data_IF_631828419339
#
_entry.id   IF_631828419339
#
_cell.length_a   1.000
_cell.length_b   1.000
_cell.length_c   1.000
_cell.angle_alpha   90.00
_cell.angle_beta   90.00
_cell.angle_gamma   90.00
#
_symmetry.space_group_name_H-M   'P 1'
#
loop_
_entity.id
_entity.type
_entity.pdbx_description
1 polymer ?
#
# COMPACT_ATOMS: atom_id res chain seq x y z
N UNK A 1 16.27 44.67 -69.09
CA UNK A 1 14.78 44.87 -68.61
C UNK A 1 14.43 43.25 -67.86
N UNK A 2 15.05 42.51 -67.33
CA UNK A 2 14.83 40.77 -67.40
C UNK A 2 13.75 40.61 -66.12
N UNK A 3 12.61 40.10 -66.27
CA UNK A 3 11.70 39.94 -64.89
C UNK A 3 11.97 38.21 -64.58
N UNK A 4 12.52 38.37 -63.45
CA UNK A 4 13.10 36.70 -62.70
C UNK A 4 11.68 36.82 -61.60
N UNK A 5 10.94 35.80 -62.26
CA UNK A 5 9.69 35.17 -61.56
C UNK A 5 10.39 34.73 -59.86
N UNK A 6 10.34 35.42 -58.96
CA UNK A 6 10.02 34.80 -57.78
C UNK A 6 9.16 33.59 -57.31
N UNK A 7 10.02 32.08 -57.22
CA UNK A 7 9.35 31.12 -56.85
C UNK A 7 8.68 31.56 -55.35
N UNK A 8 7.83 31.46 -54.95
CA UNK A 8 6.77 31.43 -53.78
C UNK A 8 7.06 30.08 -52.92
N UNK A 9 8.05 29.67 -52.41
CA UNK A 9 8.59 28.47 -51.63
C UNK A 9 7.84 29.11 -50.20
N UNK A 10 6.19 28.62 -50.09
CA UNK A 10 5.56 28.03 -49.06
C UNK A 10 5.94 26.86 -48.60
N UNK A 11 6.47 26.74 -47.57
CA UNK A 11 7.08 25.17 -47.01
C UNK A 11 5.45 25.10 -46.15
N UNK A 12 4.92 23.52 -46.98
CA UNK A 12 3.90 23.36 -46.51
C UNK A 12 3.98 22.81 -44.68
N UNK A 13 3.67 23.95 -43.97
CA UNK A 13 3.51 23.55 -42.93
C UNK A 13 2.43 22.21 -42.41
N UNK A 14 3.47 21.23 -41.76
CA UNK A 14 2.77 19.79 -41.88
C UNK A 14 1.38 19.26 -40.69
N UNK A 15 0.54 18.98 -41.46
CA UNK A 15 -0.87 18.67 -41.09
C UNK A 15 -0.76 17.64 -39.71
N UNK A 16 -0.99 18.33 -38.58
CA UNK A 16 -0.87 17.84 -37.37
C UNK A 16 -1.84 16.71 -37.86
N UNK A 17 -1.53 15.51 -37.74
CA UNK A 17 -1.93 14.06 -37.62
C UNK A 17 -3.26 14.29 -36.64
N UNK A 18 -4.83 14.17 -36.84
CA UNK A 18 -6.10 14.30 -36.01
C UNK A 18 -5.23 13.28 -35.19
N UNK A 19 -5.88 13.45 -33.92
CA UNK A 19 -6.33 12.64 -33.13
C UNK A 19 -6.96 11.80 -32.58
N UNK A 20 -7.09 10.35 -33.05
CA UNK A 20 -7.40 9.02 -32.89
C UNK A 20 -7.92 8.65 -31.92
N UNK A 21 -7.67 9.32 -30.52
CA UNK A 21 -8.00 8.93 -29.15
C UNK A 21 -9.66 9.52 -29.38
N UNK A 22 -10.33 8.37 -28.66
CA UNK A 22 -11.89 8.93 -28.23
C UNK A 22 -12.05 10.01 -27.33
N UNK A 23 -13.12 10.20 -27.11
CA UNK A 23 -13.61 11.59 -25.59
C UNK A 23 -12.85 10.76 -24.37
N UNK A 24 -13.75 9.65 -24.29
CA UNK A 24 -13.12 9.35 -23.02
C UNK A 24 -11.59 8.95 -22.78
N UNK A 25 -10.49 8.50 -23.38
CA UNK A 25 -9.64 8.14 -23.74
C UNK A 25 -9.17 9.60 -23.39
N UNK A 26 -9.30 10.59 -24.26
CA UNK A 26 -8.21 12.11 -24.26
C UNK A 26 -8.86 12.49 -22.67
N UNK A 27 -10.12 12.34 -22.27
CA UNK A 27 -10.52 12.16 -20.65
C UNK A 27 -9.64 11.54 -19.68
N UNK A 28 -9.80 10.33 -19.82
CA UNK A 28 -8.66 9.71 -18.73
C UNK A 28 -7.19 10.56 -18.95
N UNK A 29 -6.74 10.23 -20.40
CA UNK A 29 -5.32 10.82 -20.27
C UNK A 29 -4.70 12.05 -19.89
N UNK A 30 -6.28 13.07 -19.77
CA UNK A 30 -5.63 14.42 -19.59
C UNK A 30 -6.26 14.26 -17.81
N UNK A 31 -6.61 13.83 -16.69
CA UNK A 31 -6.94 12.84 -15.71
C UNK A 31 -5.91 12.59 -15.40
N UNK A 32 -5.42 11.41 -16.15
CA UNK A 32 -3.66 11.28 -15.40
C UNK A 32 -2.73 11.93 -15.54
N UNK A 33 -3.06 12.84 -16.78
CA UNK A 33 -1.72 14.01 -16.79
C UNK A 33 -1.77 15.45 -15.92
N UNK A 34 -2.98 15.50 -15.37
CA UNK A 34 -3.13 16.39 -14.55
C UNK A 34 -2.79 15.83 -12.64
N UNK A 35 -3.19 14.96 -12.51
CA UNK A 35 -2.78 14.56 -11.59
C UNK A 35 -1.33 13.63 -11.51
N UNK A 36 -0.52 13.78 -12.73
CA UNK A 36 0.98 13.30 -12.59
C UNK A 36 1.45 14.72 -12.66
N UNK A 37 1.54 15.57 -12.52
CA UNK A 37 1.64 17.05 -12.70
C UNK A 37 1.80 17.16 -11.29
N UNK A 38 0.42 17.27 -10.62
CA UNK A 38 0.04 17.33 -9.52
C UNK A 38 1.02 16.52 -8.04
N UNK A 39 0.96 15.38 -8.45
CA UNK A 39 2.31 14.58 -7.41
C UNK A 39 3.56 14.85 -8.11
N UNK A 40 4.32 15.14 -8.88
CA UNK A 40 5.14 15.37 -9.19
C UNK A 40 5.84 16.83 -8.99
N UNK A 41 4.72 17.67 -8.87
CA UNK A 41 5.54 19.04 -8.12
C UNK A 41 5.45 18.89 -6.54
N UNK A 42 4.24 18.49 -6.53
CA UNK A 42 3.69 18.49 -4.95
C UNK A 42 2.57 19.62 -4.41
N UNK A 43 2.21 20.38 -5.75
CA UNK A 43 1.23 21.16 -5.73
C UNK A 43 -0.25 20.97 -6.41
N UNK A 44 -1.49 21.16 -5.69
CA UNK A 44 -2.43 21.01 -5.95
C UNK A 44 -2.84 21.44 -7.81
N UNK A 45 -4.13 21.78 -8.18
CA UNK A 45 -4.88 22.19 -9.17
C UNK A 45 -4.62 23.72 -8.95
N UNK A 46 -4.63 24.44 -7.64
CA UNK A 46 -4.90 26.13 -7.01
C UNK A 46 -3.36 26.48 -6.65
N UNK A 47 -2.37 25.62 -6.60
CA UNK A 47 -1.17 25.88 -6.39
C UNK A 47 -1.10 25.75 -4.64
N UNK A 48 -1.52 24.98 -4.17
CA UNK A 48 -1.28 24.81 -2.69
C UNK A 48 -0.58 23.56 -2.69
N UNK A 49 0.30 23.27 -1.61
CA UNK A 49 1.02 22.32 -1.31
C UNK A 49 0.18 21.16 -0.61
N UNK A 50 0.16 19.91 -1.59
CA UNK A 50 0.09 18.59 -1.28
C UNK A 50 0.09 18.49 0.38
N UNK A 51 -1.07 17.69 0.79
CA UNK A 51 -0.14 17.51 2.20
C UNK A 51 0.42 16.53 2.69
N UNK A 52 1.58 16.57 3.25
CA UNK A 52 3.00 15.30 3.74
C UNK A 52 2.53 14.93 4.78
N UNK A 53 2.32 13.94 5.17
CA UNK A 53 2.29 12.58 6.20
C UNK A 53 3.57 12.09 6.37
N UNK A 54 4.18 12.48 7.77
CA UNK A 54 4.81 11.55 7.96
C UNK A 54 6.46 12.01 7.27
N UNK A 55 6.66 13.24 6.62
CA UNK A 55 7.54 14.24 6.02
C UNK A 55 7.11 13.13 4.47
N UNK A 56 6.05 12.70 3.97
CA UNK A 56 5.81 11.43 2.77
C UNK A 56 5.20 12.59 1.76
N UNK A 57 5.48 12.28 0.59
CA UNK A 57 4.49 12.91 -0.51
C UNK A 57 3.48 11.51 0.01
N UNK A 58 2.09 12.11 -0.62
CA UNK A 58 1.13 11.23 -1.25
C UNK A 58 1.74 9.67 -2.16
N UNK A 59 1.80 8.63 -1.80
CA UNK A 59 2.10 7.33 -2.82
C UNK A 59 1.62 6.51 -2.19
N UNK A 60 1.81 5.07 -3.28
CA UNK A 60 1.14 4.21 -3.01
C UNK A 60 2.07 3.32 -2.43
N UNK A 61 2.28 1.92 -1.83
CA UNK A 61 2.81 0.42 -1.68
C UNK A 61 2.49 -0.46 -2.36
N UNK A 62 2.79 -1.48 -3.47
CA UNK A 62 2.30 -2.06 -3.94
C UNK A 62 3.78 -3.64 -3.39
N UNK A 63 3.32 -4.60 -2.77
CA UNK A 63 3.68 -5.66 -2.53
C UNK A 63 3.97 -6.34 -3.57
N UNK A 64 5.16 -6.72 -3.87
CA UNK A 64 5.43 -7.79 -5.69
C UNK A 64 6.18 -8.99 -4.65
N UNK A 65 5.76 -10.13 -5.27
CA UNK A 65 6.63 -11.32 -4.59
C UNK A 65 7.92 -11.02 -6.18
N UNK A 66 9.03 -11.31 -5.51
CA UNK A 66 10.08 -11.30 -5.95
C UNK A 66 10.30 -12.46 -7.31
N UNK A 67 10.07 -13.38 -7.07
CA UNK A 67 9.50 -14.30 -8.11
C UNK A 67 8.59 -13.99 -9.38
N UNK A 68 7.34 -12.87 -8.85
CA UNK A 68 6.68 -12.70 -10.08
C UNK A 68 7.12 -11.39 -10.90
N UNK A 69 7.92 -10.45 -9.59
CA UNK A 69 9.00 -9.09 -10.25
C UNK A 69 9.86 -9.57 -11.22
N UNK A 70 10.65 -10.82 -10.95
CA UNK A 70 11.32 -11.28 -11.95
C UNK A 70 10.73 -12.12 -13.04
N UNK A 71 9.60 -12.45 -13.59
CA UNK A 71 8.49 -12.80 -14.26
C UNK A 71 8.90 -14.34 -14.01
N UNK A 72 9.44 -15.05 -13.10
CA UNK A 72 9.43 -16.39 -12.86
C UNK A 72 7.92 -17.19 -13.03
N UNK A 73 7.04 -16.54 -12.04
CA UNK A 73 5.48 -16.81 -12.27
C UNK A 73 4.53 -15.49 -12.34
N UNK A 74 3.30 -15.32 -12.38
CA UNK A 74 2.34 -14.35 -12.88
C UNK A 74 0.97 -14.33 -11.45
N UNK A 75 1.82 -14.49 -10.00
CA UNK A 75 0.82 -14.75 -9.15
C UNK A 75 0.53 -13.08 -8.79
N UNK A 76 -0.69 -13.42 -8.27
CA UNK A 76 -1.36 -11.44 -7.93
C UNK A 76 -0.50 -11.11 -6.39
N UNK A 77 -0.37 -9.70 -7.07
CA UNK A 77 0.65 -8.83 -6.33
C UNK A 77 -0.78 -8.05 -5.40
N UNK A 78 -0.12 -7.24 -4.30
CA UNK A 78 -1.17 -6.70 -3.46
C UNK A 78 -0.74 -4.99 -3.46
N UNK A 79 -1.72 -4.20 -3.84
CA UNK A 79 -1.91 -2.81 -3.66
C UNK A 79 -2.73 -3.09 -1.85
N UNK A 80 -1.29 -2.26 -1.16
CA UNK A 80 -1.74 -2.19 0.32
C UNK A 80 -3.17 -1.25 0.36
N UNK A 81 -4.13 -1.82 1.45
CA UNK A 81 -5.01 -1.43 1.74
C UNK A 81 -6.78 -1.15 0.64
N UNK A 82 -5.92 -1.89 -0.85
CA UNK A 82 -6.90 -2.05 -1.44
C UNK A 82 -7.33 -3.29 -2.13
N UNK A 83 -5.97 -4.50 -1.95
CA UNK A 83 -6.56 -5.21 -2.78
C UNK A 83 -5.48 -5.90 -3.88
N UNK A 84 -6.11 -6.81 -4.18
CA UNK A 84 -4.76 -7.62 -5.73
C UNK A 84 -4.86 -6.94 -6.58
N UNK A 85 -3.51 -6.75 -7.38
CA UNK A 85 -3.40 -6.24 -8.44
C UNK A 85 -2.52 -7.28 -9.54
N UNK A 86 -2.81 -7.34 -10.82
CA UNK A 86 -2.18 -8.28 -11.84
C UNK A 86 -0.73 -8.26 -12.07
N UNK A 87 -0.01 -9.23 -12.00
CA UNK A 87 1.19 -9.04 -12.12
C UNK A 87 2.05 -8.15 -13.05
N UNK A 88 1.01 -8.11 -14.31
CA UNK A 88 1.55 -6.92 -15.50
C UNK A 88 2.15 -5.92 -15.36
N UNK A 89 0.45 -5.71 -14.22
CA UNK A 89 0.21 -3.95 -13.80
C UNK A 89 1.49 -3.94 -12.69
N UNK A 90 1.70 -4.73 -11.65
CA UNK A 90 2.24 -4.47 -10.45
C UNK A 90 4.00 -4.21 -11.50
N UNK A 91 4.42 -5.46 -12.09
CA UNK A 91 5.78 -4.75 -12.89
C UNK A 91 5.90 -3.67 -13.88
N UNK A 92 4.86 -3.08 -14.62
CA UNK A 92 4.80 -1.66 -14.94
C UNK A 92 5.09 -0.81 -13.72
N UNK A 93 4.60 -0.89 -12.64
CA UNK A 93 4.75 0.08 -11.50
C UNK A 93 5.86 0.20 -10.80
N UNK A 94 6.74 -0.95 -10.96
CA UNK A 94 8.06 -1.45 -10.64
C UNK A 94 8.99 -0.76 -11.31
N UNK A 95 8.57 -0.37 -12.73
CA UNK A 95 9.72 0.12 -13.40
C UNK A 95 10.26 1.18 -13.07
N UNK A 96 9.16 2.62 -12.65
CA UNK A 96 9.24 3.83 -12.10
C UNK A 96 9.26 4.02 -10.40
N UNK A 97 8.69 2.84 -9.61
CA UNK A 97 9.07 2.82 -8.45
C UNK A 97 10.30 2.58 -7.55
N UNK A 98 9.90 3.14 -6.17
CA UNK A 98 11.75 2.61 -5.42
C UNK A 98 11.37 1.35 -4.62
N UNK A 99 12.05 1.25 -4.60
CA UNK A 99 12.06 -0.13 -4.12
C UNK A 99 12.47 -0.64 -2.54
N UNK A 100 12.07 -1.04 -1.54
CA UNK A 100 12.21 -1.74 -0.50
C UNK A 100 12.13 -3.52 -0.50
N UNK A 101 13.33 -3.83 0.08
CA UNK A 101 13.03 -5.18 0.39
C UNK A 101 12.25 -5.72 1.36
N UNK A 102 11.61 -6.59 1.51
CA UNK A 102 10.83 -7.07 2.69
C UNK A 102 10.80 -8.43 3.04
N UNK A 103 11.31 -9.24 3.96
CA UNK A 103 11.85 -10.41 4.31
C UNK A 103 10.75 -10.76 4.89
N UNK A 104 9.96 -12.14 4.18
CA UNK A 104 8.89 -13.07 4.90
C UNK A 104 9.11 -14.57 5.14
N UNK A 105 8.38 -15.03 6.10
CA UNK A 105 8.71 -16.46 6.05
C UNK A 105 7.97 -17.40 4.97
N UNK A 106 8.20 -18.56 3.94
CA UNK A 106 8.28 -19.08 3.15
C UNK A 106 6.81 -19.60 3.81
N UNK A 107 6.69 -20.00 4.79
CA UNK A 107 5.76 -20.90 5.32
C UNK A 107 4.47 -20.75 5.44
N UNK A 108 4.31 -19.06 5.84
CA UNK A 108 3.22 -18.78 6.49
C UNK A 108 2.81 -16.99 5.95
N UNK A 109 4.37 -16.89 5.32
CA UNK A 109 4.19 -15.31 4.73
C UNK A 109 3.84 -13.97 6.10
N UNK A 110 4.62 -14.65 7.05
CA UNK A 110 4.61 -13.52 8.38
C UNK A 110 6.09 -12.86 8.02
N UNK A 111 5.89 -11.25 7.89
CA UNK A 111 6.78 -10.53 7.67
C UNK A 111 8.02 -10.70 8.95
N UNK A 112 9.25 -11.15 8.53
CA UNK A 112 10.28 -11.33 9.95
C UNK A 112 10.92 -9.73 9.56
N UNK A 113 11.26 -9.37 8.68
CA UNK A 113 12.14 -7.74 8.55
C UNK A 113 11.91 -6.70 7.45
N UNK A 114 11.38 -6.19 7.31
CA UNK A 114 11.10 -4.75 6.50
C UNK A 114 12.54 -3.83 6.45
N UNK A 115 13.59 -3.51 5.03
CA UNK A 115 14.58 -2.99 4.94
C UNK A 115 13.91 -1.36 4.97
N UNK A 116 15.02 -0.68 5.75
CA UNK A 116 14.42 0.73 5.43
C UNK A 116 16.00 1.28 4.81
N UNK A 117 16.25 2.63 4.26
CA UNK A 117 17.67 3.32 3.90
C UNK A 117 18.17 4.53 5.12
N UNK A 118 17.39 4.13 6.56
CA UNK A 118 17.92 5.28 7.32
C UNK A 118 18.20 3.48 8.18
N UNK A 119 19.20 4.25 8.89
CA UNK A 119 19.78 2.89 9.72
C UNK A 119 19.57 3.00 11.82
N UNK A 120 18.09 3.73 11.79
CA UNK A 120 18.32 3.84 13.00
C UNK A 120 16.93 2.52 13.40
N UNK A 121 16.59 2.16 14.50
CA UNK A 121 16.08 0.66 14.89
C UNK A 121 14.62 1.11 14.96
N UNK A 122 14.28 2.27 14.86
CA UNK A 122 13.37 2.90 15.57
C UNK A 122 12.22 3.00 13.71
N UNK A 123 13.22 3.13 12.97
CA UNK A 123 12.99 3.42 11.50
C UNK A 123 12.91 1.74 11.07
N UNK A 124 12.87 0.93 11.31
CA UNK A 124 13.36 -0.81 10.80
C UNK A 124 11.77 -1.58 11.98
N UNK A 125 11.92 -0.86 13.16
CA UNK A 125 10.55 -1.64 13.42
C UNK A 125 8.87 -0.82 13.44
N UNK A 126 9.25 0.37 12.55
CA UNK A 126 8.46 1.32 12.19
C UNK A 126 7.75 0.59 10.85
N UNK A 127 8.61 0.33 9.93
CA UNK A 127 8.76 0.09 8.95
C UNK A 127 8.27 -1.96 8.92
N UNK A 128 8.69 -2.44 10.07
CA UNK A 128 8.29 -3.85 9.94
C UNK A 128 6.95 -4.20 10.10
N UNK A 129 6.61 -3.12 10.95
CA UNK A 129 5.07 -3.11 11.56
C UNK A 129 4.06 -2.21 10.24
N UNK A 130 4.44 -1.56 10.27
CA UNK A 130 3.45 -1.75 8.82
C UNK A 130 3.75 -2.09 7.33
N UNK A 131 4.92 -3.03 7.46
CA UNK A 131 4.42 -3.60 6.41
C UNK A 131 3.76 -5.13 6.99
N UNK A 132 3.81 -5.68 8.10
CA UNK A 132 3.36 -6.61 8.78
C UNK A 132 1.13 -6.68 8.82
N UNK A 133 1.57 -4.83 8.83
CA UNK A 133 -0.18 -4.93 9.41
C UNK A 133 -0.78 -3.55 7.46
N UNK A 134 -0.99 -4.18 6.74
CA UNK A 134 -1.34 -3.33 5.50
C UNK A 134 -2.30 -1.59 6.38
N UNK A 135 -3.21 -2.07 6.89
CA UNK A 135 -4.57 -1.38 7.35
C UNK A 135 -4.45 -1.39 9.17
N UNK A 136 -5.29 -0.72 9.35
CA UNK A 136 -5.53 -0.46 10.89
C UNK A 136 -6.11 -1.94 11.54
N UNK A 137 -5.58 -2.23 12.30
CA UNK A 137 -5.90 -3.69 13.38
C UNK A 137 -7.45 -3.88 14.13
N UNK A 138 -8.12 -2.96 13.84
CA UNK A 138 -9.24 -2.53 14.32
C UNK A 138 -10.27 -3.51 13.33
N UNK A 139 -11.14 -4.67 13.50
CA UNK A 139 -11.92 -5.62 13.14
C UNK A 139 -12.59 -4.54 11.93
N UNK A 140 -12.78 -4.95 10.61
CA UNK A 140 -13.35 -4.30 9.21
C UNK A 140 -12.83 -2.67 9.21
N UNK A 141 -11.64 -2.27 9.65
CA UNK A 141 -11.01 -0.85 9.31
C UNK A 141 -10.41 -1.70 8.11
N UNK A 142 -10.44 -0.40 6.92
CA UNK A 142 -9.46 -0.55 5.67
C UNK A 142 -8.39 0.36 5.77
N UNK A 143 -8.46 1.49 7.29
CA UNK A 143 -7.77 2.72 6.39
C UNK A 143 -6.19 2.13 6.84
N UNK A 144 -5.36 2.74 5.98
CA UNK A 144 -4.30 1.89 5.92
C UNK A 144 -3.19 2.29 7.02
N UNK A 145 -2.43 1.45 7.06
CA UNK A 145 -1.57 1.49 8.53
C UNK A 145 -0.38 2.78 8.62
N UNK A 146 0.28 3.21 7.35
CA UNK A 146 0.63 4.26 7.09
C UNK A 146 0.09 5.32 7.76
N UNK A 147 -1.36 5.27 7.76
CA UNK A 147 -2.47 6.97 8.43
C UNK A 147 -2.55 6.35 9.60
N UNK A 148 -1.98 5.14 10.10
CA UNK A 148 -2.38 5.33 11.51
C UNK A 148 -1.35 5.63 12.53
N UNK A 149 -1.80 5.59 13.39
CA UNK A 149 -0.37 5.68 14.68
C UNK A 149 0.06 4.60 15.30
N UNK A 150 1.40 4.51 15.36
CA UNK A 150 2.09 3.46 15.95
C UNK A 150 1.74 3.19 17.42
N UNK A 151 0.78 2.15 18.19
CA UNK A 151 -0.22 2.47 19.61
C UNK A 151 0.83 1.25 20.10
N UNK A 152 1.10 1.90 21.07
CA UNK A 152 1.47 0.60 22.31
C UNK A 152 0.02 -0.21 22.61
N UNK A 153 0.29 -1.55 22.38
CA UNK A 153 -1.11 -2.51 22.72
C UNK A 153 -1.15 -2.44 24.59
N UNK A 154 0.33 -2.26 25.23
CA UNK A 154 -0.16 -2.23 26.65
C UNK A 154 1.38 -0.27 26.61
N UNK A 155 0.43 0.62 27.40
CA UNK A 155 1.01 1.80 27.47
C UNK A 155 2.52 2.03 27.86
N UNK A 156 2.78 2.66 26.86
CA UNK A 156 4.51 3.17 27.20
C UNK A 156 4.90 3.39 28.55
N UNK A 157 4.07 3.94 29.13
CA UNK A 157 4.68 4.42 30.84
C UNK A 157 4.40 3.06 31.98
N UNK A 158 3.43 1.88 30.93
CA UNK A 158 3.53 0.64 31.52
C UNK A 158 5.01 -0.42 31.17
N UNK A 159 5.06 -0.36 30.12
CA UNK A 159 5.92 -1.40 29.73
C UNK A 159 7.46 -0.59 29.11
N UNK A 160 7.27 0.56 29.16
CA UNK A 160 9.04 0.80 29.21
C UNK A 160 9.57 0.50 27.82
N UNK A 161 8.92 -0.01 26.70
CA UNK A 161 9.90 -0.72 25.83
C UNK A 161 8.68 -0.59 24.64
N UNK A 162 9.53 0.08 23.52
CA UNK A 162 9.39 0.20 22.01
C UNK A 162 9.79 -1.00 21.04
N UNK A 163 8.84 -2.12 21.23
CA UNK A 163 9.31 -3.41 20.29
C UNK A 163 8.24 -3.78 19.42
N UNK A 164 8.27 -4.00 18.64
CA UNK A 164 7.14 -4.68 17.47
C UNK A 164 6.13 -5.42 17.82
N UNK A 165 6.29 -6.50 18.73
CA UNK A 165 5.00 -7.35 19.36
C UNK A 165 4.46 -6.81 20.24
N UNK A 166 4.70 -5.13 20.49
CA UNK A 166 4.06 -4.46 21.44
C UNK A 166 2.80 -3.46 21.04
N UNK A 167 3.53 -3.04 19.37
CA UNK A 167 2.91 -2.05 18.71
C UNK A 167 1.96 -2.52 17.73
N UNK A 168 0.74 -2.30 17.64
CA UNK A 168 -0.29 -2.47 16.52
C UNK A 168 -0.69 -1.09 16.11
N UNK A 169 -1.09 -0.87 14.74
CA UNK A 169 -1.22 0.22 13.81
C UNK A 169 -2.80 0.37 14.43
N UNK A 170 -3.30 1.40 14.72
CA UNK A 170 -4.95 1.81 15.02
C UNK A 170 -4.87 3.44 14.07
N UNK A 171 -5.83 3.35 13.26
CA UNK A 171 -6.45 4.82 13.09
C UNK A 171 -6.61 5.55 14.61
N UNK A 172 -6.39 7.14 13.61
CA UNK A 172 -6.95 8.26 15.33
C UNK A 172 -8.12 7.62 15.73
N UNK A 173 -9.37 7.36 14.78
CA UNK A 173 -10.35 7.04 15.66
C UNK A 173 -11.04 5.72 16.45
N UNK A 174 -9.81 4.79 16.03
CA UNK A 174 -9.87 3.57 16.52
C UNK A 174 -9.00 3.98 17.85
N UNK A 175 -7.56 4.56 18.17
CA UNK A 175 -6.56 5.02 19.06
C UNK A 175 -7.16 5.36 20.09
N UNK A 176 -8.53 6.39 19.89
CA UNK A 176 -9.43 7.07 20.58
C UNK A 176 -9.86 6.51 21.42
N UNK A 177 -10.85 4.85 20.51
CA UNK A 177 -11.82 4.43 21.35
C UNK A 177 -10.89 3.67 21.99
N UNK A 178 -9.60 2.66 21.33
CA UNK A 178 -9.53 1.69 22.54
C UNK A 178 -8.88 2.78 24.05
N UNK A 179 -8.12 4.10 23.66
CA UNK A 179 -7.72 4.48 25.31
C UNK A 179 -8.89 5.51 26.25
N UNK A 180 -10.11 4.98 25.40
CA UNK A 180 -10.81 5.78 26.21
C UNK A 180 -11.25 4.92 27.54
N UNK A 181 -10.93 5.14 28.52
CA UNK A 181 -11.44 4.12 29.65
C UNK A 181 -12.53 3.49 29.58
N UNK A 182 -13.85 4.94 29.81
CA UNK A 182 -15.16 4.77 29.81
C UNK A 182 -15.93 4.12 28.80
N UNK A 183 -15.04 3.82 27.50
CA UNK A 183 -16.10 2.50 26.52
C UNK A 183 -15.66 1.54 26.58
N UNK A 184 -14.83 1.27 27.65
CA UNK A 184 -14.84 -0.36 27.84
C UNK A 184 -13.84 -1.49 27.43
N UNK A 185 -13.76 -0.87 25.68
CA UNK A 185 -12.85 -1.81 24.90
C UNK A 185 -11.29 -2.10 25.91
N UNK A 186 -11.00 -3.77 25.29
CA UNK A 186 -9.57 -3.97 25.76
C UNK A 186 -8.89 -5.06 24.75
N UNK A 187 -7.97 -4.74 24.70
CA UNK A 187 -6.72 -4.68 23.20
C UNK A 187 -6.00 -6.11 24.10
N UNK A 188 -5.28 -7.00 23.46
CA UNK A 188 -4.64 -7.98 23.50
C UNK A 188 -3.47 -7.69 22.15
N UNK A 189 -2.36 -7.97 22.13
CA UNK A 189 -1.65 -7.90 21.25
C UNK A 189 -1.09 -9.19 21.41
N UNK A 190 -0.64 -10.12 20.17
CA UNK A 190 0.38 -11.44 20.54
C UNK A 190 1.65 -11.63 19.12
N UNK A 191 2.26 -12.21 19.72
CA UNK A 191 3.82 -12.37 19.20
C UNK A 191 3.23 -12.40 17.60
N UNK A 192 2.30 -13.01 17.09
CA UNK A 192 2.30 -13.45 15.48
C UNK A 192 1.89 -12.14 15.13
N UNK A 193 1.50 -10.91 15.75
CA UNK A 193 1.04 -9.55 15.76
C UNK A 193 -0.22 -9.89 15.39
N UNK A 194 -1.69 -11.25 15.56
CA UNK A 194 -2.48 -10.96 15.31
C UNK A 194 -3.26 -10.26 16.89
N UNK A 195 -4.36 -9.64 16.54
CA UNK A 195 -4.61 -8.99 18.06
C UNK A 195 -6.09 -9.20 18.03
N UNK A 196 -6.14 -9.62 19.38
CA UNK A 196 -7.67 -9.97 19.62
C UNK A 196 -8.09 -8.14 21.00
N UNK A 197 -9.64 -7.86 20.11
CA UNK A 197 -10.34 -7.36 20.78
C UNK A 197 -11.28 -7.94 21.70
N UNK A 198 -11.81 -7.09 22.56
CA UNK A 198 -12.95 -7.44 23.36
C UNK A 198 -13.66 -6.08 23.58
N UNK A 199 -14.90 -6.32 23.01
CA UNK A 199 -16.01 -5.34 23.29
C UNK A 199 -16.48 -4.93 24.58
N UNK A 200 -17.09 -3.99 25.02
CA UNK A 200 -17.90 -3.81 26.41
C UNK A 200 -18.82 -5.08 26.85
N UNK A 201 -19.45 -5.22 25.96
CA UNK A 201 -20.89 -6.52 25.80
C UNK A 201 -19.94 -7.64 26.05
N UNK A 202 -18.48 -7.88 26.16
CA UNK A 202 -17.75 -9.20 26.36
C UNK A 202 -17.57 -10.34 24.86
N UNK A 203 -17.84 -9.37 23.66
CA UNK A 203 -17.70 -10.17 22.66
C UNK A 203 -16.88 -9.81 21.89
N UNK A 204 -15.88 -10.53 21.47
CA UNK A 204 -14.16 -11.04 21.06
C UNK A 204 -14.42 -10.63 19.46
N UNK A 205 -13.11 -9.74 19.00
CA UNK A 205 -13.32 -10.17 17.56
C UNK A 205 -11.22 -10.29 17.11
N UNK A 206 -10.97 -11.40 16.72
CA UNK A 206 -9.33 -11.29 16.28
C UNK A 206 -9.11 -10.92 15.39
N UNK A 207 -8.25 -9.87 14.78
CA UNK A 207 -7.53 -9.48 13.56
C UNK A 207 -5.87 -9.95 13.69
N UNK A 208 -6.04 -10.91 12.47
CA UNK A 208 -4.65 -11.58 11.99
C UNK A 208 -4.10 -10.97 10.73
N UNK A 209 -3.01 -10.68 10.62
CA UNK A 209 -2.25 -9.71 9.90
C UNK A 209 -2.18 -10.62 8.66
N UNK A 210 -2.35 -9.95 7.23
CA UNK A 210 -2.52 -10.90 6.47
C UNK A 210 -0.97 -11.63 6.14
N UNK A 211 -1.28 -12.83 5.70
CA UNK A 211 0.01 -13.04 5.07
C UNK A 211 0.90 -11.94 3.63
N UNK A 212 2.42 -11.88 4.34
CA UNK A 212 2.63 -11.18 2.71
C UNK A 212 3.73 -12.03 2.05
N UNK A 213 3.41 -12.53 0.66
CA UNK A 213 4.04 -13.75 0.21
C UNK A 213 3.43 -13.72 -1.15
N UNK A 214 3.72 -14.50 -2.23
CA UNK A 214 2.64 -15.06 -2.92
C UNK A 214 1.51 -15.16 -2.57
N UNK A 215 0.20 -14.66 -3.34
CA UNK A 215 -1.38 -14.81 -2.57
C UNK A 215 -1.29 -16.12 -3.08
N UNK A 216 -0.40 -17.29 -3.39
CA UNK A 216 -1.01 -18.80 -3.64
C UNK A 216 -2.47 -19.56 -2.17
N UNK A 217 -3.27 -19.32 -2.36
CA UNK A 217 -4.05 -19.95 -1.62
C UNK A 217 -3.83 -21.50 -2.34
N UNK A 218 -3.31 -22.08 -1.27
CA UNK A 218 -2.93 -23.49 -1.47
C UNK A 218 -4.71 -23.87 -1.89
N UNK A 219 -4.84 -24.84 -2.81
CA UNK A 219 -5.80 -24.79 -3.48
C UNK A 219 -6.23 -26.11 -2.03
N UNK A 220 -7.25 -26.31 -1.55
CA UNK A 220 -7.79 -27.37 -0.28
C UNK A 220 -7.44 -28.77 -0.49
N UNK A 221 -6.55 -29.21 -0.23
CA UNK A 221 -6.60 -30.55 -0.78
C UNK A 221 -7.53 -31.36 -0.73
N UNK A 222 -7.64 -31.75 -1.61
CA UNK A 222 -9.11 -33.04 -2.03
C UNK A 222 -9.12 -33.95 -0.90
N UNK A 223 -10.03 -34.06 -0.06
CA UNK A 223 -10.07 -34.75 0.97
C UNK A 223 -9.66 -36.38 0.40
N UNK A 224 -8.89 -36.77 1.63
CA UNK A 224 -7.61 -38.63 0.96
C UNK A 224 -9.02 -38.79 1.45
N UNK A 225 -10.33 -38.86 1.73
CA UNK A 225 -11.27 -40.14 2.00
C UNK A 225 -11.90 -40.02 0.30
N UNK A 226 -12.38 -41.09 0.06
CA UNK A 226 -13.02 -40.88 -0.97
C UNK A 226 -14.61 -40.80 -0.65
N UNK A 227 -15.78 -40.10 -1.47
CA UNK A 227 -16.84 -40.29 -0.94
C UNK A 227 -17.77 -41.51 -0.66
N UNK A 228 -17.84 -41.59 1.02
CA UNK A 228 -18.96 -42.55 1.64
C UNK A 228 -19.98 -42.47 0.45
N UNK A 229 -20.01 -43.93 -0.38
CA UNK A 229 -21.04 -44.95 -1.31
C UNK A 229 -21.21 -43.96 -2.63
#
# INVERSE_FOLDING_TARGET
>A
MGTRTARDSRTKAGERARDERTAEQRRADVVADVFGHMLHNGLDWLGRRLPDRHRRRPHIEVLIPITTLLGVDDDPCELSGYGPVPAEMARRIARDGTWRRLLTDPTNGTVLEASTHRHDPGAVVSETLLARHPVCAWPGCNRTSRECDRDHATPFRQSGRTNLTGLVPYCEYHHVIKDTPAWGWKTTAHPDGSVTLTAPTGHRYTTVPPARGPITQQPPHPPSDPPPF
#
